data_IF_398954685047
#
_entry.id   IF_398954685047
#
_cell.length_a   1.000
_cell.length_b   1.000
_cell.length_c   1.000
_cell.angle_alpha   90.00
_cell.angle_beta   90.00
_cell.angle_gamma   90.00
#
_symmetry.space_group_name_H-M   'P 1'
#
loop_
_entity.id
_entity.type
_entity.pdbx_description
1 polymer ?
#
# COMPACT_ATOMS: atom_id res chain seq x y z
N UNK A 1 -20.98 1.96 -14.73
CA UNK A 1 -20.14 0.45 -14.81
C UNK A 1 -20.71 0.04 -13.65
N UNK A 2 -21.47 -0.80 -13.66
CA UNK A 2 -21.87 -1.80 -12.29
C UNK A 2 -20.30 -2.00 -12.05
N UNK A 3 -20.51 -1.98 -10.45
CA UNK A 3 -19.21 -2.61 -9.39
C UNK A 3 -19.61 -4.55 -9.56
N UNK A 4 -18.45 -5.09 -9.79
CA UNK A 4 -18.34 -6.62 -9.39
C UNK A 4 -18.30 -6.81 -7.83
N UNK A 5 -19.28 -7.85 -7.38
CA UNK A 5 -19.19 -8.06 -6.37
C UNK A 5 -19.45 -9.48 -5.84
N UNK A 6 -18.27 -9.85 -4.71
CA UNK A 6 -18.31 -11.20 -4.45
C UNK A 6 -19.58 -11.47 -4.34
N UNK A 7 -19.44 -13.08 -4.34
CA UNK A 7 -21.27 -14.32 -4.20
C UNK A 7 -20.85 -14.52 -2.31
N UNK A 8 -19.71 -14.48 -2.39
CA UNK A 8 -19.50 -14.63 -0.23
C UNK A 8 -18.99 -13.62 -0.02
N UNK A 9 -19.66 -13.20 1.47
CA UNK A 9 -18.71 -12.36 2.31
C UNK A 9 -17.67 -12.83 3.01
N UNK A 10 -16.73 -11.94 2.38
CA UNK A 10 -15.10 -11.59 2.53
C UNK A 10 -15.10 -10.40 2.21
N UNK A 11 -13.14 -10.14 3.50
CA UNK A 11 -12.90 -8.70 3.15
C UNK A 11 -11.54 -8.88 2.95
N UNK A 12 -11.25 -7.64 2.48
CA UNK A 12 -10.22 -7.30 1.95
C UNK A 12 -9.07 -6.29 2.64
N UNK A 13 -8.43 -6.03 3.35
CA UNK A 13 -7.93 -4.88 4.49
C UNK A 13 -6.48 -4.40 3.18
N UNK A 14 -6.20 -3.14 3.46
CA UNK A 14 -5.17 -2.05 2.80
C UNK A 14 -4.44 -1.47 3.77
N UNK A 15 -3.09 -1.56 3.17
CA UNK A 15 -1.90 -1.22 3.98
C UNK A 15 -1.18 -0.77 2.87
N UNK A 16 -0.27 0.23 3.73
CA UNK A 16 1.29 0.67 2.83
C UNK A 16 1.99 1.19 4.19
N UNK A 17 3.39 2.09 3.91
CA UNK A 17 4.29 2.90 4.92
C UNK A 17 3.88 2.32 6.11
N UNK A 18 4.68 0.81 5.89
CA UNK A 18 5.01 0.55 6.89
C UNK A 18 5.87 1.20 8.14
N UNK A 19 7.46 1.67 7.74
CA UNK A 19 8.45 1.65 8.08
C UNK A 19 8.97 1.16 8.79
N UNK A 20 9.46 0.18 9.16
CA UNK A 20 9.87 -0.83 10.57
C UNK A 20 11.02 -0.24 10.31
N UNK A 21 11.58 0.05 11.48
CA UNK A 21 12.98 0.28 11.69
C UNK A 21 13.11 2.20 11.59
N UNK A 22 12.24 2.85 11.67
CA UNK A 22 12.32 4.51 11.82
C UNK A 22 12.04 4.21 13.38
N UNK A 23 12.68 5.51 14.06
CA UNK A 23 12.65 5.65 15.31
C UNK A 23 11.31 6.54 15.74
N UNK A 24 10.11 6.85 14.44
CA UNK A 24 8.74 7.30 14.69
C UNK A 24 8.18 6.20 14.22
N UNK A 25 8.53 5.05 14.01
CA UNK A 25 7.77 3.68 13.79
C UNK A 25 6.54 3.69 14.80
N UNK A 26 5.02 3.29 14.79
CA UNK A 26 4.36 3.37 15.78
C UNK A 26 3.75 1.52 15.83
N UNK A 27 4.88 0.65 16.84
CA UNK A 27 4.76 -0.10 17.38
C UNK A 27 3.70 -1.09 18.07
N UNK A 28 3.06 0.59 19.03
CA UNK A 28 1.91 -0.02 19.66
C UNK A 28 0.29 -0.28 18.85
N UNK A 29 0.26 0.88 17.93
CA UNK A 29 -0.91 0.81 17.27
C UNK A 29 -0.47 -0.30 15.92
N UNK A 30 0.38 -0.70 15.70
CA UNK A 30 0.71 -2.03 14.79
C UNK A 30 0.51 -3.26 15.67
N UNK A 31 0.81 -3.00 16.73
CA UNK A 31 0.25 -4.57 17.91
C UNK A 31 -0.94 -4.32 17.98
N UNK A 32 -2.08 -3.34 17.94
CA UNK A 32 -3.49 -3.22 18.30
C UNK A 32 -4.06 -3.77 16.80
N UNK A 33 -3.46 -3.10 15.68
CA UNK A 33 -4.07 -3.70 14.69
C UNK A 33 -4.01 -5.25 14.15
N UNK A 34 -2.38 -6.00 15.27
CA UNK A 34 -2.33 -7.41 15.04
C UNK A 34 -3.14 -8.01 16.05
N UNK A 35 -3.06 -7.47 17.04
CA UNK A 35 -4.61 -8.17 18.15
C UNK A 35 -5.92 -8.23 17.18
N UNK A 36 -6.08 -7.33 17.01
CA UNK A 36 -7.49 -7.04 16.12
C UNK A 36 -7.85 -8.47 14.63
N UNK A 37 -6.73 -8.07 14.24
CA UNK A 37 -6.97 -8.82 12.87
C UNK A 37 -7.13 -10.71 13.14
N UNK A 38 -6.23 -10.93 14.20
CA UNK A 38 -6.59 -12.19 15.54
C UNK A 38 -8.26 -11.80 16.13
N UNK A 39 -8.83 -11.48 16.25
CA UNK A 39 -10.03 -11.16 16.68
C UNK A 39 -9.54 -10.98 17.96
N UNK A 40 -8.71 -10.57 18.61
CA UNK A 40 -8.57 -10.54 20.27
C UNK A 40 -9.04 -9.17 20.92
N UNK A 41 -9.36 -8.13 20.07
CA UNK A 41 -9.64 -6.98 20.07
C UNK A 41 -10.72 -6.30 19.25
N UNK A 42 -11.59 -5.23 19.70
CA UNK A 42 -12.40 -4.63 19.09
C UNK A 42 -13.79 -5.54 19.95
N UNK A 43 -14.88 -4.47 19.24
CA UNK A 43 -16.31 -5.07 19.51
C UNK A 43 -16.67 -5.94 18.52
N UNK A 44 -18.05 -7.06 18.95
CA UNK A 44 -18.33 -8.19 18.17
C UNK A 44 -18.30 -7.87 16.49
N UNK A 45 -19.06 -7.26 16.14
CA UNK A 45 -18.74 -6.47 14.51
C UNK A 45 -17.37 -6.59 14.12
N UNK A 46 -16.46 -5.69 14.82
CA UNK A 46 -14.98 -6.20 14.45
C UNK A 46 -14.39 -7.23 14.35
N UNK A 47 -14.82 -7.99 15.58
CA UNK A 47 -14.16 -9.49 15.00
C UNK A 47 -14.46 -9.90 14.09
N UNK A 48 -15.45 -10.04 14.00
CA UNK A 48 -16.82 -10.45 12.68
C UNK A 48 -15.73 -10.53 11.68
N UNK A 49 -15.65 -8.68 11.26
CA UNK A 49 -14.77 -8.85 10.11
C UNK A 49 -13.74 -9.12 9.80
N UNK A 50 -12.80 -9.36 11.27
CA UNK A 50 -11.47 -9.89 11.38
C UNK A 50 -11.38 -11.48 10.71
N UNK A 51 -11.80 -12.36 11.37
CA UNK A 51 -12.44 -13.59 11.43
C UNK A 51 -12.40 -13.49 9.72
N UNK A 52 -13.66 -12.79 9.00
CA UNK A 52 -13.66 -13.12 7.64
C UNK A 52 -13.09 -12.25 6.51
N UNK A 53 -12.02 -11.57 6.97
CA UNK A 53 -10.48 -10.84 6.55
C UNK A 53 -9.78 -11.97 5.64
N UNK A 54 -9.79 -12.08 4.27
CA UNK A 54 -9.23 -13.04 3.34
C UNK A 54 -7.75 -12.17 2.90
N UNK A 55 -7.73 -11.40 2.52
CA UNK A 55 -6.72 -10.78 1.86
C UNK A 55 -6.04 -9.56 2.40
N UNK A 56 -4.79 -9.39 2.71
CA UNK A 56 -3.97 -8.14 3.26
C UNK A 56 -3.39 -7.20 1.83
N UNK A 57 -3.51 -6.62 1.67
CA UNK A 57 -2.91 -5.71 0.45
C UNK A 57 -1.83 -4.97 0.97
N UNK A 58 -0.75 -5.15 0.98
CA UNK A 58 0.21 -3.88 1.54
C UNK A 58 1.04 -3.23 0.08
N UNK A 59 0.70 -2.01 -0.29
CA UNK A 59 1.28 -1.26 -0.95
C UNK A 59 2.59 -0.38 -0.76
N UNK A 60 3.72 -1.16 -0.62
CA UNK A 60 5.02 -0.89 -0.27
C UNK A 60 5.52 0.15 0.99
N UNK A 61 6.67 0.22 0.76
CA UNK A 61 7.32 1.06 1.93
C UNK A 61 7.19 0.18 3.06
N UNK A 62 7.75 -1.26 3.51
CA UNK A 62 7.46 -2.37 4.77
C UNK A 62 8.34 -1.80 5.64
N UNK A 63 9.86 -1.07 5.20
CA UNK A 63 10.83 -0.89 6.00
C UNK A 63 10.87 0.52 5.66
N UNK A 64 12.07 1.25 6.47
CA UNK A 64 12.16 2.64 6.27
C UNK A 64 13.30 2.70 5.39
N UNK A 65 14.15 1.50 5.01
CA UNK A 65 15.45 1.60 4.42
C UNK A 65 16.62 1.91 5.02
N UNK A 66 17.51 2.50 4.11
CA UNK A 66 18.63 3.16 4.50
C UNK A 66 19.12 3.99 3.27
N UNK A 67 19.62 5.06 3.79
CA UNK A 67 19.85 6.01 2.73
C UNK A 67 19.17 6.92 1.95
N UNK A 68 17.76 6.57 2.30
CA UNK A 68 17.16 7.23 1.07
C UNK A 68 17.28 8.66 0.81
N UNK A 69 17.63 9.00 2.04
CA UNK A 69 17.07 10.80 2.26
C UNK A 69 18.88 11.39 3.34
N UNK A 70 18.85 12.15 2.87
CA UNK A 70 20.65 12.82 3.88
C UNK A 70 20.27 13.08 5.22
N UNK A 71 20.46 12.56 6.24
CA UNK A 71 20.93 12.16 7.92
C UNK A 71 19.41 11.13 7.99
N UNK A 72 18.79 10.27 7.08
CA UNK A 72 18.47 9.21 7.64
C UNK A 72 18.76 8.71 8.79
N UNK A 73 20.09 8.04 8.86
CA UNK A 73 20.51 7.60 9.58
C UNK A 73 20.38 7.09 11.51
N UNK A 74 20.25 8.54 11.56
CA UNK A 74 20.68 9.77 12.48
C UNK A 74 18.59 9.47 13.27
N UNK A 75 17.92 9.07 12.47
CA UNK A 75 16.46 8.51 12.78
C UNK A 75 16.08 7.45 12.86
N UNK A 76 17.31 6.50 12.17
CA UNK A 76 16.31 4.72 12.40
C UNK A 76 17.15 3.91 13.68
N UNK A 77 16.39 3.61 14.25
CA UNK A 77 16.42 2.49 15.77
C UNK A 77 16.72 1.09 15.03
N UNK A 78 16.72 0.75 13.78
CA UNK A 78 17.61 -0.52 13.61
C UNK A 78 18.45 -0.08 11.91
N UNK A 79 19.57 -0.40 11.99
CA UNK A 79 20.59 0.40 10.85
C UNK A 79 20.65 -0.71 9.94
N UNK A 80 20.73 -1.89 10.55
CA UNK A 80 20.67 -2.93 9.43
C UNK A 80 19.29 -2.83 8.57
N UNK A 81 19.34 -3.04 6.89
CA UNK A 81 18.53 -3.43 6.31
C UNK A 81 17.78 -5.09 6.54
N UNK A 82 19.03 -5.99 6.69
CA UNK A 82 18.35 -7.27 6.58
C UNK A 82 17.56 -7.46 8.24
N UNK A 83 18.25 -6.81 9.07
CA UNK A 83 17.42 -6.89 10.26
C UNK A 83 15.60 -6.23 10.49
N UNK A 84 15.89 -4.50 9.66
CA UNK A 84 14.24 -3.90 9.43
C UNK A 84 13.16 -5.06 8.91
N UNK A 85 14.18 -6.44 7.55
CA UNK A 85 13.21 -7.04 7.32
C UNK A 85 13.21 -8.08 7.99
N UNK A 86 13.74 -8.88 8.92
CA UNK A 86 13.09 -9.83 9.85
C UNK A 86 12.30 -8.97 10.91
N UNK A 87 12.24 -8.06 11.73
CA UNK A 87 11.32 -7.14 12.47
C UNK A 87 10.05 -7.30 11.69
N UNK A 88 10.09 -6.59 10.84
CA UNK A 88 9.03 -6.73 9.90
C UNK A 88 8.58 -8.03 9.52
N UNK A 89 8.61 -9.31 9.46
CA UNK A 89 8.77 -10.38 9.33
C UNK A 89 8.24 -10.84 10.67
N UNK A 90 9.06 -10.58 11.61
CA UNK A 90 8.28 -10.96 13.13
C UNK A 90 7.00 -10.79 13.32
N UNK A 91 6.67 -9.05 12.94
CA UNK A 91 5.56 -8.50 12.98
C UNK A 91 4.15 -8.93 12.38
N UNK A 92 4.61 -9.48 11.02
CA UNK A 92 3.74 -10.13 10.31
C UNK A 92 3.22 -11.26 10.16
N UNK A 93 4.43 -12.13 11.30
CA UNK A 93 4.18 -13.77 11.17
C UNK A 93 2.95 -13.92 12.50
N UNK A 94 2.73 -12.90 12.89
CA UNK A 94 1.26 -13.08 14.07
C UNK A 94 0.22 -12.91 13.22
N UNK A 95 -0.19 -12.39 11.66
CA UNK A 95 -0.95 -12.48 11.37
C UNK A 95 -1.27 -14.05 11.05
N UNK A 96 -2.96 -14.40 11.06
CA UNK A 96 -2.87 -15.97 11.33
C UNK A 96 -3.03 -16.70 9.47
N UNK A 97 -2.71 -17.74 9.50
CA UNK A 97 -2.17 -18.36 8.12
C UNK A 97 -2.82 -18.24 7.01
N UNK A 98 -4.42 -18.18 8.07
CA UNK A 98 -5.32 -18.66 6.64
C UNK A 98 -5.98 -17.22 5.85
N UNK A 99 -4.67 -16.31 5.96
CA UNK A 99 -5.00 -14.73 5.19
C UNK A 99 -3.96 -15.09 4.41
N UNK A 100 -4.27 -14.22 3.15
CA UNK A 100 -3.27 -14.33 1.60
C UNK A 100 -2.55 -12.71 2.09
N UNK A 101 -1.46 -12.71 2.03
CA UNK A 101 -1.21 -11.18 1.95
C UNK A 101 -0.21 -11.16 0.64
N UNK A 102 -0.60 -9.84 0.09
CA UNK A 102 -0.39 -9.37 -1.29
C UNK A 102 1.16 -8.52 -1.04
N UNK A 103 2.02 -8.12 -1.54
CA UNK A 103 3.02 -7.16 -1.40
C UNK A 103 3.36 -6.61 -2.54
N UNK A 104 3.28 -5.27 -2.62
CA UNK A 104 4.39 -4.52 -3.77
C UNK A 104 5.51 -4.08 -3.43
N UNK A 105 7.02 -3.54 -3.72
CA UNK A 105 7.95 -2.75 -3.32
C UNK A 105 7.01 -1.17 -2.72
N UNK A 106 7.73 -0.21 -2.21
CA UNK A 106 7.98 1.23 -2.56
C UNK A 106 9.12 1.20 -2.92
N UNK A 107 9.56 3.05 -2.01
CA UNK A 107 10.64 3.79 -2.98
C UNK A 107 11.31 3.56 -1.63
N UNK A 108 11.10 3.11 -0.29
CA UNK A 108 11.73 2.48 0.55
C UNK A 108 12.25 1.38 0.81
N UNK A 109 11.99 0.18 0.18
CA UNK A 109 12.18 -1.09 0.04
C UNK A 109 13.87 -0.94 -0.62
N UNK A 110 14.43 -2.24 -0.32
CA UNK A 110 15.45 -2.79 -0.69
C UNK A 110 15.27 -3.35 -2.21
N UNK A 111 14.83 -2.52 -3.50
CA UNK A 111 15.02 -2.41 -4.92
C UNK A 111 15.66 -1.12 -5.76
N UNK A 112 15.69 -1.48 -6.89
CA UNK A 112 15.82 -0.36 -7.32
C UNK A 112 14.70 0.58 -7.59
N UNK A 113 15.38 1.83 -7.43
CA UNK A 113 14.11 2.98 -7.21
C UNK A 113 13.32 3.09 -8.57
N UNK A 114 13.83 2.70 -9.66
CA UNK A 114 13.50 3.09 -11.12
C UNK A 114 12.27 2.31 -11.36
N UNK A 115 10.82 2.79 -12.26
CA UNK A 115 9.56 2.11 -12.31
C UNK A 115 9.77 1.65 -13.37
N UNK A 116 9.47 0.17 -13.96
CA UNK A 116 8.50 -0.47 -12.74
C UNK A 116 9.68 -1.12 -11.61
N UNK A 117 9.21 -1.15 -10.44
CA UNK A 117 10.41 -2.20 -9.19
C UNK A 117 10.12 -3.52 -10.14
N UNK A 118 11.31 -4.33 -9.71
CA UNK A 118 11.08 -5.46 -9.75
C UNK A 118 10.33 -6.11 -8.18
N UNK A 119 10.05 -7.70 -8.39
CA UNK A 119 9.65 -7.89 -6.82
C UNK A 119 10.89 -7.89 -5.80
N UNK A 120 10.79 -8.14 -4.67
CA UNK A 120 11.64 -8.16 -3.77
C UNK A 120 12.85 -9.26 -3.88
N UNK A 121 14.17 -9.02 -3.36
CA UNK A 121 15.19 -10.21 -4.16
C UNK A 121 15.51 -10.80 -2.74
N UNK A 122 15.26 -11.94 -2.56
CA UNK A 122 15.93 -12.50 -1.35
C UNK A 122 17.39 -12.54 -0.97
N UNK A 123 18.43 -11.73 -1.35
CA UNK A 123 19.70 -11.48 -0.92
C UNK A 123 19.01 -10.29 0.26
N UNK A 124 18.45 -9.46 0.41
CA UNK A 124 18.26 -8.43 1.29
C UNK A 124 16.70 -8.49 1.84
N UNK A 125 15.96 -9.43 1.27
CA UNK A 125 15.04 -9.78 2.37
C UNK A 125 14.52 -11.07 2.71
N UNK A 126 15.44 -11.99 2.61
CA UNK A 126 15.36 -13.15 2.42
C UNK A 126 14.20 -13.55 3.67
N UNK A 127 13.84 -13.39 4.56
CA UNK A 127 12.99 -13.04 6.03
C UNK A 127 11.72 -13.26 5.10
N UNK A 128 11.13 -12.60 4.76
CA UNK A 128 9.86 -12.48 3.34
C UNK A 128 9.23 -13.75 2.85
N UNK A 129 10.60 -14.26 2.35
CA UNK A 129 10.54 -16.05 1.60
C UNK A 129 10.04 -16.97 2.53
N UNK A 130 10.22 -17.11 3.72
CA UNK A 130 9.86 -17.65 4.92
C UNK A 130 8.27 -17.96 5.24
N UNK A 131 7.58 -17.17 4.92
CA UNK A 131 5.74 -17.13 4.88
C UNK A 131 5.31 -17.65 3.88
N UNK A 132 4.20 -18.70 3.96
CA UNK A 132 3.80 -19.35 2.95
C UNK A 132 2.78 -18.75 2.38
N UNK A 133 2.16 -17.54 3.06
CA UNK A 133 0.97 -17.19 2.83
C UNK A 133 1.06 -15.62 2.64
N UNK A 134 2.51 -15.33 1.75
CA UNK A 134 2.73 -14.18 1.02
C UNK A 134 3.29 -14.41 -0.03
N UNK A 135 2.75 -13.50 -1.13
CA UNK A 135 2.56 -13.14 -2.49
C UNK A 135 3.20 -11.90 -2.82
N UNK A 136 4.62 -12.07 -3.18
CA UNK A 136 5.35 -10.84 -3.50
C UNK A 136 5.28 -10.78 -5.62
N UNK A 137 4.62 -9.41 -5.36
CA UNK A 137 4.68 -9.02 -6.85
C UNK A 137 5.13 -7.51 -6.85
N UNK A 138 5.77 -6.93 -8.55
CA UNK A 138 6.30 -5.92 -8.93
C UNK A 138 5.49 -4.58 -8.46
N UNK A 139 6.25 -3.15 -8.38
CA UNK A 139 5.77 -2.39 -8.57
C UNK A 139 5.47 -1.63 -9.76
N UNK A 140 4.52 -1.00 -10.82
CA UNK A 140 2.85 -1.37 -10.25
C UNK A 140 2.88 -3.02 -10.39
N UNK A 141 2.00 -3.97 -9.52
CA UNK A 141 1.73 -5.09 -10.02
C UNK A 141 0.20 -5.06 -9.97
N UNK A 142 -0.57 -5.73 -10.79
CA UNK A 142 -1.62 -6.23 -11.25
C UNK A 142 -2.15 -7.99 -10.56
N UNK A 143 -2.91 -8.18 -9.68
CA UNK A 143 -3.17 -9.28 -9.09
C UNK A 143 -4.99 -9.55 -9.48
N UNK A 144 -5.35 -10.81 -9.17
CA UNK A 144 -6.82 -11.14 -8.93
C UNK A 144 -7.33 -11.59 -7.42
N UNK A 145 -7.39 -11.18 -6.76
CA UNK A 145 -8.12 -11.50 -5.25
C UNK A 145 -9.77 -12.10 -5.51
N UNK A 146 -10.37 -13.26 -4.96
CA UNK A 146 -11.60 -13.55 -4.62
C UNK A 146 -12.02 -14.54 -5.76
N UNK A 147 -11.23 -14.94 -6.70
CA UNK A 147 -11.82 -16.02 -7.95
C UNK A 147 -11.93 -17.13 -7.29
N UNK A 148 -13.37 -17.84 -8.14
CA UNK A 148 -13.96 -18.84 -7.61
C UNK A 148 -14.10 -19.73 -9.18
N UNK A 149 -14.92 -20.96 -9.68
CA UNK A 149 -15.27 -21.31 -10.39
C UNK A 149 -16.49 -20.65 -10.97
N UNK A 150 -17.31 -19.44 -10.42
CA UNK A 150 -18.43 -18.90 -10.72
C UNK A 150 -18.40 -17.39 -10.42
N UNK A 151 -17.42 -17.00 -10.29
CA UNK A 151 -16.87 -15.82 -10.20
C UNK A 151 -15.54 -15.29 -10.20
N UNK A 152 -15.32 -14.41 -11.16
CA UNK A 152 -13.65 -14.15 -11.95
C UNK A 152 -12.77 -13.58 -10.71
N UNK A 153 -13.50 -13.36 -10.29
CA UNK A 153 -12.51 -12.52 -9.28
C UNK A 153 -12.49 -10.17 -9.24
N UNK A 154 -11.37 -10.36 -8.47
CA UNK A 154 -11.34 -8.79 -8.82
C UNK A 154 -9.83 -8.46 -9.61
N UNK A 155 -9.50 -7.50 -10.10
CA UNK A 155 -8.60 -7.27 -10.55
C UNK A 155 -8.03 -6.12 -9.77
N UNK A 156 -7.14 -6.50 -9.00
CA UNK A 156 -6.16 -5.04 -8.30
C UNK A 156 -5.08 -4.53 -8.76
N UNK A 157 -4.70 -3.12 -8.79
CA UNK A 157 -3.99 -2.90 -9.20
C UNK A 157 -3.09 -1.91 -7.94
N UNK A 158 -1.74 -2.89 -7.60
CA UNK A 158 -1.11 -1.93 -6.36
C UNK A 158 -0.25 -1.08 -7.18
N UNK A 159 0.02 0.37 -6.87
CA UNK A 159 1.26 1.25 -7.69
C UNK A 159 1.16 1.81 -6.17
N UNK A 160 3.26 1.73 -5.69
CA UNK A 160 2.83 2.66 -4.06
C UNK A 160 2.89 4.03 -4.45
N UNK A 161 3.27 4.89 -5.24
CA UNK A 161 2.91 5.64 -5.82
C UNK A 161 3.98 7.56 -5.85
N UNK A 162 5.02 6.71 -6.41
CA UNK A 162 6.27 7.52 -6.08
C UNK A 162 5.77 9.08 -6.98
N UNK A 163 4.98 8.44 -8.22
CA UNK A 163 5.30 9.89 -8.79
C UNK A 163 3.97 10.59 -8.37
N UNK A 164 3.04 10.41 -7.38
CA UNK A 164 2.51 11.35 -6.97
C UNK A 164 3.00 12.63 -6.58
N UNK A 165 4.58 13.21 -6.02
CA UNK A 165 5.47 14.06 -5.82
C UNK A 165 4.94 15.05 -7.01
N UNK A 166 5.50 14.27 -8.22
CA UNK A 166 5.29 15.62 -9.68
C UNK A 166 4.00 15.74 -10.02
N UNK A 167 3.10 14.94 -9.56
CA UNK A 167 1.76 15.48 -10.08
C UNK A 167 1.20 16.77 -9.31
N UNK A 168 1.60 16.51 -7.95
CA UNK A 168 1.26 17.19 -6.87
C UNK A 168 2.19 19.01 -7.12
N UNK A 169 3.33 19.07 -7.36
CA UNK A 169 3.96 19.48 -8.31
C UNK A 169 3.78 20.52 -9.30
N UNK A 170 3.58 19.84 -10.77
CA UNK A 170 3.52 20.02 -11.88
C UNK A 170 2.14 20.26 -12.46
N UNK A 171 1.28 19.59 -11.90
CA UNK A 171 -0.65 19.70 -12.25
C UNK A 171 -1.36 20.93 -11.85
N UNK A 172 -1.63 21.64 -12.11
CA UNK A 172 -1.96 23.04 -11.17
C UNK A 172 -3.33 22.76 -10.25
N UNK A 173 -4.33 22.21 -11.48
CA UNK A 173 -5.35 21.22 -10.98
C UNK A 173 -5.70 20.80 -9.66
N UNK A 174 -4.33 20.13 -9.66
CA UNK A 174 -4.63 18.95 -8.44
C UNK A 174 -3.44 20.05 -7.19
N UNK A 175 -2.83 20.39 -7.22
CA UNK A 175 -2.33 21.37 -6.79
C UNK A 175 -3.36 22.17 -6.11
N UNK A 176 -4.04 23.31 -6.81
CA UNK A 176 -4.64 24.31 -6.01
C UNK A 176 -5.99 23.82 -5.62
N UNK A 177 -6.23 22.19 -5.93
CA UNK A 177 -7.51 21.28 -5.32
C UNK A 177 -7.16 20.99 -3.95
N UNK A 178 -6.01 21.08 -3.28
CA UNK A 178 -5.73 20.39 -2.12
C UNK A 178 -4.69 19.47 -1.99
N UNK A 179 -3.68 19.30 -3.30
CA UNK A 179 -2.89 18.68 -3.36
C UNK A 179 -2.28 17.23 -2.80
N UNK A 180 -1.79 17.33 -1.71
CA UNK A 180 -1.38 15.58 -1.40
C UNK A 180 -2.87 15.20 -0.28
N UNK A 181 -3.45 16.42 0.36
CA UNK A 181 -4.88 15.76 0.89
C UNK A 181 -5.65 15.54 0.07
N UNK A 182 -5.47 15.49 -1.23
CA UNK A 182 -6.54 14.96 -2.37
C UNK A 182 -5.53 13.57 -3.30
N UNK A 183 -5.41 12.41 -2.48
CA UNK A 183 -5.38 11.01 -3.25
C UNK A 183 -6.14 10.72 -4.11
N UNK A 184 -7.26 10.95 -3.96
CA UNK A 184 -8.49 10.10 -4.88
C UNK A 184 -8.50 11.29 -6.20
N UNK A 185 -8.05 12.79 -6.26
CA UNK A 185 -7.70 13.48 -7.27
C UNK A 185 -6.69 12.85 -7.93
N UNK A 186 -5.04 12.38 -7.78
CA UNK A 186 -4.24 11.85 -8.18
C UNK A 186 -4.29 10.93 -8.81
N UNK A 187 -4.70 9.53 -7.91
CA UNK A 187 -5.84 8.57 -8.73
C UNK A 187 -6.78 8.29 -9.71
N UNK A 188 -7.51 9.77 -9.55
CA UNK A 188 -8.68 9.62 -10.88
C UNK A 188 -7.84 10.12 -12.26
N UNK A 189 -6.71 10.98 -11.82
CA UNK A 189 -6.06 11.33 -12.84
C UNK A 189 -5.20 10.33 -13.72
N UNK A 190 -4.40 9.56 -13.09
CA UNK A 190 -4.23 8.57 -13.61
C UNK A 190 -5.14 7.65 -14.47
N UNK A 191 -6.32 7.10 -13.70
CA UNK A 191 -7.39 6.38 -14.43
C UNK A 191 -7.54 6.97 -15.44
N UNK A 192 -7.78 8.93 -15.78
CA UNK A 192 -8.04 9.10 -16.74
C UNK A 192 -7.32 8.95 -18.07
N UNK A 193 -6.28 9.23 -17.81
CA UNK A 193 -4.65 8.97 -18.52
C UNK A 193 -4.76 7.77 -18.59
N UNK A 194 -5.18 6.91 -18.02
CA UNK A 194 -4.63 5.15 -18.03
C UNK A 194 -2.87 4.96 -18.01
N UNK A 195 -2.84 6.02 -17.25
CA UNK A 195 -0.98 5.80 -17.20
C UNK A 195 -0.76 6.59 -15.66
N UNK A 196 0.39 5.92 -15.24
CA UNK A 196 0.92 5.88 -13.91
C UNK A 196 1.89 6.85 -13.72
N UNK A 197 2.59 7.27 -14.53
CA UNK A 197 3.56 8.20 -14.66
C UNK A 197 4.05 8.47 -16.45
N UNK A 198 3.33 9.43 -17.05
CA UNK A 198 3.63 9.26 -18.72
C UNK A 198 4.52 10.12 -18.53
N UNK A 199 5.51 10.71 -17.84
CA UNK A 199 6.04 11.81 -18.13
C UNK A 199 7.85 10.91 -17.37
N UNK A 200 8.75 11.11 -18.05
CA UNK A 200 10.25 10.52 -17.62
C UNK A 200 10.64 11.33 -15.99
N UNK A 201 9.87 12.53 -16.14
CA UNK A 201 10.41 13.29 -14.85
C UNK A 201 9.81 13.02 -13.84
N UNK A 202 8.28 11.94 -13.95
CA UNK A 202 6.97 11.80 -13.10
C UNK A 202 7.66 10.77 -11.80
N UNK A 203 8.79 10.01 -12.36
CA UNK A 203 9.44 9.15 -12.00
C UNK A 203 10.68 8.53 -11.99
N UNK A 204 11.62 7.63 -11.51
CA UNK A 204 12.64 7.39 -12.09
C UNK A 204 11.96 6.26 -13.01
N UNK A 205 12.58 5.61 -14.30
CA UNK A 205 11.98 4.96 -14.87
C UNK A 205 13.41 3.94 -15.75
N UNK A 206 12.70 2.91 -15.67
CA UNK A 206 13.27 2.11 -16.11
C UNK A 206 12.62 1.35 -17.96
N UNK A 207 14.12 1.66 -18.59
CA UNK A 207 13.01 1.93 -20.05
C UNK A 207 13.41 0.46 -20.32
N UNK A 208 11.76 -0.27 -21.04
CA UNK A 208 11.57 -1.28 -21.51
C UNK A 208 11.43 -0.98 -23.14
N UNK A 209 11.92 -2.41 -23.73
CA UNK A 209 12.42 -1.90 -25.02
C UNK A 209 10.56 -2.44 -25.65
N UNK A 210 9.58 -2.95 -25.07
CA UNK A 210 8.47 -3.66 -25.72
C UNK A 210 7.62 -2.95 -25.70
N UNK A 211 7.20 -2.59 -24.69
CA UNK A 211 5.73 -1.98 -23.78
C UNK A 211 5.97 -0.92 -22.48
N UNK A 212 5.36 0.51 -22.42
CA UNK A 212 5.28 0.79 -21.45
C UNK A 212 4.68 0.00 -20.11
N UNK A 213 5.72 -0.59 -19.39
CA UNK A 213 4.90 -1.09 -18.19
C UNK A 213 4.09 -0.14 -17.50
N UNK A 214 3.97 1.14 -17.31
CA UNK A 214 2.94 2.00 -16.74
C UNK A 214 1.98 2.43 -16.88
N UNK A 215 1.49 1.76 -18.22
CA UNK A 215 0.38 1.95 -18.71
C UNK A 215 -0.50 1.10 -18.11
N UNK A 216 -1.93 1.67 -17.55
CA UNK A 216 -3.26 1.21 -17.11
C UNK A 216 -3.99 0.08 -18.12
N UNK A 217 -3.20 -1.32 -18.59
CA UNK A 217 -3.95 -1.91 -19.72
C UNK A 217 -5.19 -2.37 -19.64
N UNK A 218 -5.61 -3.01 -18.15
CA UNK A 218 -6.93 -3.78 -17.33
C UNK A 218 -7.44 -2.24 -16.71
N UNK A 219 -8.68 -1.84 -16.68
CA UNK A 219 -9.16 -1.15 -15.53
C UNK A 219 -9.64 -2.55 -14.53
N UNK A 220 -8.87 -1.45 -13.38
CA UNK A 220 -8.78 -2.49 -11.75
C UNK A 220 -10.16 -2.70 -11.56
N UNK A 221 -10.71 -3.37 -10.58
CA UNK A 221 -11.80 -3.81 -9.49
C UNK A 221 -11.34 -2.30 -8.55
N UNK A 222 -10.06 -2.58 -7.87
CA UNK A 222 -9.79 -1.76 -6.86
C UNK A 222 -7.95 -1.21 -7.42
N UNK A 223 -7.83 0.23 -7.29
CA UNK A 223 -6.75 0.92 -7.29
C UNK A 223 -6.04 1.10 -5.80
N UNK A 224 -4.92 0.81 -5.79
CA UNK A 224 -4.26 0.83 -4.39
C UNK A 224 -2.85 1.83 -4.32
N UNK A 225 -3.02 2.87 -3.45
CA UNK A 225 -1.58 3.07 -3.60
C UNK A 225 -0.70 3.89 -2.05
N UNK A 226 0.04 3.63 -1.57
CA UNK A 226 0.66 4.58 -0.17
C UNK A 226 1.28 5.90 -1.13
N UNK A 227 2.66 5.92 -0.04
CA UNK A 227 3.52 6.89 -0.61
C UNK A 227 3.55 8.60 0.10
N UNK A 228 2.15 8.97 0.15
CA UNK A 228 1.90 10.24 0.41
C UNK A 228 1.51 10.36 2.17
N UNK A 229 1.42 9.24 2.70
CA UNK A 229 1.36 8.66 4.32
C UNK A 229 -0.75 9.48 4.74
N UNK A 230 -1.49 9.58 3.56
CA UNK A 230 -2.56 9.66 4.03
C UNK A 230 -3.91 9.09 3.42
N UNK A 231 -4.82 9.10 4.03
CA UNK A 231 -5.62 7.57 4.26
C UNK A 231 -7.08 8.77 3.37
N UNK A 232 -7.10 7.52 2.56
CA UNK A 232 -8.14 8.29 1.22
C UNK A 232 -9.20 7.08 0.95
N UNK A 233 -10.09 7.23 0.86
CA UNK A 233 -11.08 6.31 -0.18
C UNK A 233 -12.17 6.93 -1.33
N UNK A 234 -11.97 6.82 -2.24
CA UNK A 234 -13.23 7.02 -3.19
C UNK A 234 -13.41 6.34 -4.15
N UNK A 235 -14.46 6.58 -4.77
CA UNK A 235 -14.40 5.72 -6.21
C UNK A 235 -14.86 6.55 -7.13
N UNK A 236 -14.39 5.90 -8.84
CA UNK A 236 -14.04 6.53 -10.18
C UNK A 236 -14.86 5.68 -10.84
N UNK A 237 -16.10 5.45 -11.40
CA UNK A 237 -16.59 4.71 -12.53
C UNK A 237 -16.61 3.20 -12.36
N UNK A 238 -16.74 2.43 -11.04
CA UNK A 238 -16.88 1.27 -10.56
C UNK A 238 -15.57 1.24 -10.03
N UNK A 239 -14.45 1.54 -10.17
CA UNK A 239 -12.88 1.56 -9.43
C UNK A 239 -13.38 2.25 -8.32
N UNK A 240 -12.55 1.46 -7.30
CA UNK A 240 -12.78 1.28 -5.85
C UNK A 240 -11.22 2.42 -5.79
N UNK A 241 -10.82 3.37 -5.50
CA UNK A 241 -9.53 3.79 -5.15
C UNK A 241 -9.33 3.78 -3.76
N UNK A 242 -8.55 3.31 -3.27
CA UNK A 242 -7.81 3.43 -2.09
C UNK A 242 -6.31 3.93 -1.94
N UNK A 243 -5.80 5.05 -0.92
CA UNK A 243 -4.43 5.10 -0.37
C UNK A 243 -4.27 4.74 1.00
N UNK A 244 -3.31 4.31 1.15
CA UNK A 244 -2.95 3.31 2.41
C UNK A 244 -2.52 4.82 3.57
N UNK A 245 -2.86 4.74 4.46
CA UNK A 245 -2.18 5.16 5.63
C UNK A 245 -0.63 4.82 6.00
N UNK A 246 -0.04 4.97 7.08
CA UNK A 246 0.96 4.78 7.27
C UNK A 246 0.97 4.39 8.79
N UNK A 247 2.22 3.98 9.21
CA UNK A 247 2.47 3.17 10.73
C UNK A 247 3.58 3.94 11.07
N UNK A 248 4.05 5.36 10.40
CA UNK A 248 5.02 6.13 11.25
C UNK A 248 4.31 8.00 11.49
N UNK A 249 4.68 8.31 12.42
CA UNK A 249 4.45 9.06 13.02
C UNK A 249 5.12 10.36 11.74
N UNK A 250 5.04 11.81 12.28
CA UNK A 250 6.04 12.76 11.62
C UNK A 250 7.38 12.46 11.39
N UNK A 251 8.36 12.73 10.41
CA UNK A 251 9.96 12.60 10.25
C UNK A 251 10.24 14.14 10.67
N UNK A 252 11.19 14.51 10.81
CA UNK A 252 12.12 15.26 10.51
C UNK A 252 12.00 16.14 9.00
N UNK A 253 11.87 15.19 8.10
CA UNK A 253 11.91 15.60 6.83
C UNK A 253 10.43 16.07 6.46
N UNK A 254 9.82 15.37 7.10
CA UNK A 254 8.11 15.59 6.43
C UNK A 254 7.54 16.87 7.37
N UNK A 255 8.17 17.11 8.26
CA UNK A 255 7.84 18.47 9.19
C UNK A 255 8.50 19.45 8.25
N UNK A 256 9.18 19.46 7.64
CA UNK A 256 10.45 20.43 6.69
C UNK A 256 9.68 20.40 5.44
N UNK A 257 8.52 19.56 4.77
CA UNK A 257 7.98 19.87 3.68
C UNK A 257 6.45 20.38 4.26
N UNK A 258 6.39 19.91 5.54
CA UNK A 258 4.98 20.51 5.69
C UNK A 258 4.03 19.51 5.56
N UNK A 259 4.42 18.45 5.64
CA UNK A 259 3.37 17.10 5.51
C UNK A 259 2.64 16.44 6.60
N UNK A 260 1.76 16.06 7.03
CA UNK A 260 0.80 15.63 8.09
C UNK A 260 -0.11 14.72 7.52
N UNK A 261 0.87 13.37 8.00
CA UNK A 261 0.70 12.12 7.69
C UNK A 261 -0.66 11.60 9.17
N UNK A 262 -1.54 10.55 8.32
CA UNK A 262 -2.37 10.16 8.95
C UNK A 262 -2.43 8.87 9.04
N UNK A 263 -1.64 8.40 10.26
CA UNK A 263 -1.17 7.10 10.69
C UNK A 263 -2.07 6.37 11.14
N UNK A 264 -2.08 4.63 11.42
CA UNK A 264 -2.62 3.79 11.79
C UNK A 264 -4.27 3.82 11.87
N UNK A 265 -4.38 3.78 10.09
CA UNK A 265 -5.80 4.06 9.16
C UNK A 265 -6.11 2.90 8.55
N UNK A 266 -6.75 1.98 8.38
CA UNK A 266 -6.93 0.55 7.66
C UNK A 266 -8.17 0.64 7.22
N UNK A 267 -8.57 1.07 5.73
CA UNK A 267 -9.38 0.98 4.70
C UNK A 267 -9.39 -0.93 4.92
N UNK A 268 -11.08 -0.94 4.87
CA UNK A 268 -11.27 -2.64 5.15
C UNK A 268 -12.89 -2.16 4.08
N UNK A 269 -12.34 -3.39 3.22
CA UNK A 269 -13.31 -3.48 2.00
C UNK A 269 -14.28 -4.65 2.21
N UNK A 270 -15.63 -4.82 2.43
CA UNK A 270 -16.23 -5.71 1.86
C UNK A 270 -16.45 -6.39 0.92
N UNK A 271 -16.04 -7.59 0.45
CA UNK A 271 -16.40 -7.50 -0.95
C UNK A 271 -17.35 -8.49 -1.83
N UNK A 272 -18.47 -8.47 -0.99
CA UNK A 272 -19.61 -8.58 -1.66
C UNK A 272 -20.56 -7.66 -1.78
N UNK A 273 -20.40 -6.15 -0.60
CA UNK A 273 -21.14 -5.19 -0.94
C UNK A 273 -20.56 -4.13 -1.82
N UNK A 274 -19.12 -3.76 -1.68
CA UNK A 274 -18.33 -3.17 -1.81
C UNK A 274 -18.40 -1.75 -0.88
N UNK A 275 -18.84 -2.15 0.42
CA UNK A 275 -19.01 -0.97 1.29
C UNK A 275 -17.40 -0.95 1.93
N UNK A 276 -16.77 0.25 2.26
CA UNK A 276 -15.52 0.68 2.56
C UNK A 276 -16.03 1.17 4.03
N UNK A 277 -14.85 0.71 4.80
CA UNK A 277 -15.03 0.96 6.58
C UNK A 277 -13.41 1.57 6.65
N UNK A 278 -13.02 2.72 7.47
CA UNK A 278 -12.10 2.76 8.08
C UNK A 278 -11.63 2.56 9.34
N UNK A 279 -10.81 1.30 9.36
CA UNK A 279 -10.28 1.10 11.08
C UNK A 279 -9.37 2.25 11.65
N UNK A 280 -9.50 2.64 12.67
CA UNK A 280 -8.29 3.59 13.58
C UNK A 280 -7.59 2.73 14.25
N UNK A 281 -6.41 2.75 14.72
CA UNK A 281 -5.47 1.55 16.15
C UNK A 281 -5.05 2.89 16.85
N UNK A 282 -4.97 4.14 17.20
CA UNK A 282 -4.58 5.44 17.55
C UNK A 282 -5.99 5.60 18.54
#
# INVERSE_FOLDING_TARGET
LEMKKCPIEEYAIFLSDIHVGSNVFLPEEFSQFIKWINGSVGNEKQRAIAHKTKYILIAGDLVDGIGIYPSQIDELTITDIREQYEEFVRLISQIPSDKQIIICPGNHDAVHLAEPQSAFNEEFCSALFTLPNITLVTNPGMVTIGKTDTFSGFNVLLYHGYSFDYYVSEVESIRNSGGYHRADLLMKFMLKRRHMAPSFKSTPYYPSHKEDPLLIKVIPDFFITGHIHYSKVANYKGVTMICGSCWQGKTSFQEKLGHEPEPARVPVVNLKTRDVKILKFI
#
